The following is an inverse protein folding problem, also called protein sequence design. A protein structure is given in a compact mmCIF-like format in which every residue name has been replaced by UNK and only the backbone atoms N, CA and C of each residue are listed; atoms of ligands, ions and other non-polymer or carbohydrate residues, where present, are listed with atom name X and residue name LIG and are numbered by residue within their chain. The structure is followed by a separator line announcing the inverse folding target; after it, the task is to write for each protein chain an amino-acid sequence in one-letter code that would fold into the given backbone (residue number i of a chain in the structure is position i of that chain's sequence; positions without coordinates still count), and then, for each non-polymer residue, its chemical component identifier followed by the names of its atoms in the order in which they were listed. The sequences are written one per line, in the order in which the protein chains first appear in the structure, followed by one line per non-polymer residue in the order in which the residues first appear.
data_IF_943231943266
#
_entry.id   IF_943231943266
#
_cell.length_a   1.000
_cell.length_b   1.000
_cell.length_c   1.000
_cell.angle_alpha   90.00
_cell.angle_beta   90.00
_cell.angle_gamma   90.00
#
_symmetry.space_group_name_H-M   'P 1'
#
loop_
_entity.id
_entity.type
_entity.pdbx_description
1 polymer ?
#
# COMPACT_ATOMS: atom_id res chain seq x y z
N UNK A 1 -0.16 -27.32 -44.59
CA UNK A 1 0.29 -27.84 -43.24
C UNK A 1 1.31 -27.20 -43.06
N UNK A 2 1.45 -26.08 -42.34
CA UNK A 2 2.37 -24.89 -41.46
C UNK A 2 3.02 -25.06 -40.22
N UNK A 3 3.78 -26.18 -40.41
CA UNK A 3 4.55 -26.49 -38.71
C UNK A 3 4.38 -25.34 -37.63
N UNK A 4 3.71 -24.80 -37.16
CA UNK A 4 4.17 -23.85 -36.51
C UNK A 4 4.92 -24.21 -35.43
N UNK A 5 5.94 -23.93 -35.26
CA UNK A 5 7.42 -24.03 -33.77
C UNK A 5 6.20 -23.98 -32.70
N UNK A 6 6.49 -25.26 -32.31
CA UNK A 6 5.85 -25.60 -30.34
C UNK A 6 6.91 -24.49 -29.45
N UNK A 7 7.88 -23.87 -30.12
CA UNK A 7 8.49 -22.96 -28.70
C UNK A 7 8.25 -21.55 -29.28
N UNK A 8 7.46 -21.15 -30.08
CA UNK A 8 6.93 -19.72 -30.83
C UNK A 8 5.97 -19.62 -29.89
N UNK A 9 5.41 -20.24 -28.62
CA UNK A 9 4.20 -19.89 -28.12
C UNK A 9 4.69 -18.48 -27.14
N UNK A 10 4.72 -17.49 -27.52
CA UNK A 10 5.16 -16.19 -26.98
C UNK A 10 4.29 -16.29 -25.53
N UNK A 11 5.13 -16.22 -24.46
CA UNK A 11 4.15 -16.21 -23.33
C UNK A 11 3.62 -15.09 -23.42
N UNK A 12 2.47 -15.08 -23.09
CA UNK A 12 1.08 -14.22 -22.44
C UNK A 12 1.96 -13.07 -21.50
N UNK A 13 2.75 -11.86 -21.22
CA UNK A 13 2.51 -11.23 -19.97
C UNK A 13 1.64 -10.28 -19.82
N UNK A 14 1.74 -10.22 -18.28
CA UNK A 14 0.88 -9.07 -17.76
C UNK A 14 1.94 -7.98 -17.28
N UNK A 15 1.28 -7.00 -18.14
CA UNK A 15 2.03 -5.37 -17.02
C UNK A 15 1.78 -5.39 -15.12
N UNK A 16 2.59 -6.20 -15.11
CA UNK A 16 2.62 -6.27 -13.33
C UNK A 16 4.01 -7.28 -13.42
N UNK A 17 4.72 -6.58 -12.62
CA UNK A 17 6.00 -7.13 -11.80
C UNK A 17 5.88 -7.27 -10.31
N UNK A 18 6.11 -8.63 -9.99
CA UNK A 18 6.72 -8.45 -8.53
C UNK A 18 7.88 -8.96 -8.15
N UNK A 19 8.26 -8.17 -7.44
CA UNK A 19 10.06 -8.39 -7.30
C UNK A 19 11.02 -8.50 -8.26
N UNK A 20 10.69 -7.82 -9.15
CA UNK A 20 11.58 -7.46 -10.56
C UNK A 20 11.09 -8.32 -11.63
N UNK A 21 10.12 -9.35 -11.13
CA UNK A 21 9.75 -10.57 -11.91
C UNK A 21 8.74 -10.04 -12.81
N UNK A 22 8.50 -10.14 -13.94
CA UNK A 22 7.05 -10.17 -14.75
C UNK A 22 6.38 -11.23 -14.47
N UNK A 23 5.13 -11.01 -14.51
CA UNK A 23 3.87 -11.52 -14.65
C UNK A 23 3.39 -12.65 -16.24
N UNK A 24 3.38 -13.70 -15.99
CA UNK A 24 3.61 -14.54 -17.15
C UNK A 24 2.26 -15.15 -17.18
N UNK A 25 1.54 -16.03 -18.21
CA UNK A 25 0.63 -16.77 -18.20
C UNK A 25 1.02 -17.88 -17.73
N UNK A 26 2.40 -18.21 -17.59
CA UNK A 26 3.09 -19.73 -17.61
C UNK A 26 3.77 -19.30 -16.16
N UNK A 27 3.89 -18.37 -15.83
CA UNK A 27 4.56 -18.29 -14.08
C UNK A 27 3.04 -17.42 -13.09
N UNK A 28 2.22 -17.05 -13.60
CA UNK A 28 0.89 -16.95 -12.73
C UNK A 28 0.48 -17.55 -11.77
N UNK A 29 0.94 -18.76 -11.39
CA UNK A 29 0.16 -19.56 -10.24
C UNK A 29 1.46 -19.59 -9.39
N UNK A 30 3.13 -19.17 -9.51
CA UNK A 30 3.74 -18.87 -8.92
C UNK A 30 4.53 -18.30 -9.41
N UNK A 31 4.87 -16.90 -8.93
CA UNK A 31 5.30 -16.13 -9.93
C UNK A 31 6.82 -16.19 -9.37
N UNK A 32 7.13 -16.22 -8.02
CA UNK A 32 8.31 -16.37 -7.53
C UNK A 32 9.26 -17.53 -7.71
N UNK A 33 8.50 -18.60 -8.37
CA UNK A 33 8.91 -19.84 -8.13
C UNK A 33 9.80 -20.36 -7.15
N UNK A 34 8.72 -20.28 -5.80
CA UNK A 34 9.31 -20.67 -5.01
C UNK A 34 8.17 -21.45 -3.84
N UNK A 35 7.55 -21.94 -4.65
CA UNK A 35 6.03 -22.71 -4.27
C UNK A 35 4.65 -22.35 -3.75
N UNK A 36 4.29 -21.13 -4.79
CA UNK A 36 3.23 -20.40 -5.10
C UNK A 36 3.24 -19.23 -3.67
N UNK A 37 4.40 -18.85 -2.84
CA UNK A 37 3.91 -17.46 -2.36
C UNK A 37 2.96 -16.03 -2.67
N UNK A 38 3.16 -16.13 -4.17
CA UNK A 38 3.02 -15.25 -5.01
C UNK A 38 2.21 -15.58 -6.49
N UNK A 39 0.39 -15.74 -6.28
CA UNK A 39 -0.25 -15.98 -7.34
C UNK A 39 -0.73 -14.74 -8.21
N UNK A 40 -1.04 -14.36 -9.65
CA UNK A 40 -2.15 -13.79 -10.09
C UNK A 40 -2.94 -14.37 -10.56
N UNK A 41 -4.11 -13.59 -10.46
CA UNK A 41 -5.40 -14.34 -11.16
C UNK A 41 -5.78 -13.30 -12.40
N UNK A 42 -5.58 -13.14 -13.79
CA UNK A 42 -5.73 -12.11 -14.40
C UNK A 42 -7.42 -11.99 -15.29
N UNK A 43 -8.33 -13.35 -15.04
CA UNK A 43 -9.44 -13.24 -14.73
C UNK A 43 -10.01 -11.86 -13.72
N UNK A 44 -9.66 -11.81 -12.97
CA UNK A 44 -10.10 -10.66 -11.33
C UNK A 44 -8.93 -9.83 -11.79
N UNK A 45 -8.11 -9.65 -12.19
CA UNK A 45 -7.14 -8.46 -11.89
C UNK A 45 -6.59 -8.59 -10.36
N UNK A 46 -6.20 -10.43 -9.54
CA UNK A 46 -5.92 -10.49 -8.38
C UNK A 46 -4.89 -11.05 -7.93
N UNK A 47 -3.88 -10.58 -7.26
CA UNK A 47 -2.62 -10.82 -6.89
C UNK A 47 -2.59 -11.24 -5.11
N UNK A 48 -2.50 -12.83 -4.55
CA UNK A 48 -2.67 -13.64 -3.66
C UNK A 48 -1.19 -13.91 -3.30
N UNK A 49 -1.16 -13.12 -2.10
CA UNK A 49 0.20 -13.16 -1.48
C UNK A 49 -0.33 -14.56 -0.17
N UNK A 50 0.69 -15.53 -0.10
CA UNK A 50 0.66 -16.86 0.92
C UNK A 50 2.06 -16.22 1.57
N UNK A 51 1.88 -15.62 2.49
CA UNK A 51 3.23 -15.04 3.89
C UNK A 51 4.52 -15.10 2.47
N UNK A 52 4.44 -14.11 2.17
CA UNK A 52 5.34 -13.51 0.84
C UNK A 52 6.11 -12.70 1.13
N UNK A 53 7.79 -12.86 0.99
CA UNK A 53 8.55 -11.67 1.63
C UNK A 53 8.85 -11.11 -0.06
N UNK A 54 9.23 -10.25 0.20
CA UNK A 54 9.63 -9.27 -1.56
C UNK A 54 10.25 -8.27 -0.97
N UNK A 55 11.38 -8.75 -0.51
CA UNK A 55 12.25 -8.26 -0.37
C UNK A 55 13.31 -8.04 -1.48
N UNK A 56 13.72 -6.98 -1.85
CA UNK A 56 14.45 -6.63 -2.90
C UNK A 56 16.16 -6.45 -2.64
N UNK A 57 16.91 -7.16 -3.23
CA UNK A 57 18.22 -6.92 -3.42
C UNK A 57 18.56 -5.61 -3.97
N UNK A 58 18.71 -4.12 -3.41
CA UNK A 58 18.87 -2.75 -3.59
C UNK A 58 20.32 -2.95 -5.04
N UNK A 59 21.04 -4.18 -5.07
CA UNK A 59 21.88 -3.89 -6.63
C UNK A 59 20.80 -3.98 -7.75
N UNK A 60 19.83 -4.73 -7.99
CA UNK A 60 19.30 -5.42 -9.19
C UNK A 60 18.54 -4.55 -9.84
N UNK A 61 18.67 -2.46 -9.37
CA UNK A 61 17.64 -1.65 -10.11
C UNK A 61 16.12 -1.83 -10.40
N UNK A 62 15.33 -2.90 -9.39
CA UNK A 62 14.04 -2.99 -9.55
C UNK A 62 13.57 -1.68 -8.86
N UNK A 63 12.91 -0.70 -8.73
CA UNK A 63 12.43 0.35 -8.27
C UNK A 63 11.40 -0.07 -6.21
N UNK A 64 10.80 -0.83 -7.08
CA UNK A 64 8.97 -1.18 -6.59
C UNK A 64 9.10 -2.69 -6.32
N UNK A 65 8.16 -3.08 -5.20
CA UNK A 65 8.44 -4.62 -4.90
C UNK A 65 6.54 -5.03 -5.82
N UNK A 66 6.27 -4.18 -5.92
CA UNK A 66 4.88 -4.59 -6.54
C UNK A 66 4.73 -3.48 -7.57
N UNK A 67 5.04 -3.46 -8.75
CA UNK A 67 4.99 -2.58 -9.97
C UNK A 67 3.65 -3.13 -10.83
N UNK A 68 2.39 -2.43 -10.82
CA UNK A 68 1.40 -2.46 -11.75
C UNK A 68 1.13 -1.27 -12.73
N UNK A 69 1.27 -1.45 -14.04
CA UNK A 69 0.82 -1.02 -15.31
C UNK A 69 -0.38 -1.47 -16.02
N UNK A 70 -1.20 -1.86 -15.45
CA UNK A 70 -2.92 -2.38 -15.63
C UNK A 70 -3.12 -0.95 -15.13
N UNK A 71 -3.76 -0.59 -16.17
CA UNK A 71 -5.09 0.43 -15.74
C UNK A 71 -6.36 0.19 -15.44
N UNK A 72 -6.46 -0.88 -15.54
CA UNK A 72 -7.93 -1.05 -14.48
C UNK A 72 -7.25 -1.66 -12.93
N UNK A 73 -8.11 -1.74 -12.10
CA UNK A 73 -7.81 -1.97 -10.84
C UNK A 73 -7.39 -3.14 -10.73
N UNK A 74 -6.46 -3.00 -9.76
CA UNK A 74 -5.57 -4.42 -9.12
C UNK A 74 -6.19 -4.54 -7.72
N UNK A 75 -6.58 -5.86 -7.47
CA UNK A 75 -6.95 -6.35 -5.81
C UNK A 75 -5.64 -7.15 -5.49
N UNK A 76 -5.37 -7.14 -4.15
CA UNK A 76 -3.73 -7.34 -3.25
C UNK A 76 -4.71 -8.14 -2.24
N UNK A 77 -4.90 -9.45 -2.11
CA UNK A 77 -4.98 -10.28 -1.14
C UNK A 77 -4.14 -11.00 -0.47
N UNK A 78 -4.78 -11.36 0.90
CA UNK A 78 -3.26 -12.72 2.20
C UNK A 78 -2.49 -11.57 2.51
N UNK A 79 -0.67 -12.66 2.83
CA UNK A 79 0.18 -11.38 3.76
C UNK A 79 1.51 -11.25 2.92
N UNK A 80 1.72 -10.55 3.42
CA UNK A 80 3.37 -10.16 2.75
C UNK A 80 4.47 -9.53 3.69
N UNK A 81 5.65 -9.15 3.78
CA UNK A 81 6.43 -8.36 3.84
C UNK A 81 7.50 -7.19 2.66
N UNK A 82 7.03 -6.45 2.47
CA UNK A 82 7.79 -6.07 1.06
C UNK A 82 9.18 -4.89 2.22
N UNK A 83 10.05 -4.64 1.46
CA UNK A 83 11.29 -4.18 1.98
C UNK A 83 12.37 -4.11 0.93
N UNK A 84 13.55 -2.82 1.41
CA UNK A 84 14.33 -2.68 0.02
C UNK A 84 13.99 -2.15 -1.65
N UNK A 85 12.48 -1.30 -1.35
CA UNK A 85 12.17 -0.87 -2.34
C UNK A 85 11.27 -0.13 -2.03
N UNK A 86 10.28 1.33 -3.40
CA UNK A 86 9.23 1.28 -3.16
C UNK A 86 8.32 -0.02 -2.93
N UNK A 87 7.11 0.47 -2.03
CA UNK A 87 6.32 -0.80 -2.01
C UNK A 87 5.29 -1.12 -2.78
N UNK A 88 4.09 -0.63 -3.08
CA UNK A 88 3.66 -0.77 -4.41
C UNK A 88 3.17 0.68 -4.89
N UNK A 89 2.82 0.30 -6.16
CA UNK A 89 3.30 0.98 -7.32
C UNK A 89 2.26 0.81 -8.29
N UNK A 90 0.89 1.35 -8.31
CA UNK A 90 -0.05 0.87 -9.79
C UNK A 90 -0.32 1.72 -10.69
N UNK A 91 -0.53 2.06 -12.02
CA UNK A 91 -1.28 2.90 -12.96
C UNK A 91 -2.36 3.28 -12.99
N UNK A 92 -3.82 2.01 -12.26
CA UNK A 92 -4.71 2.02 -12.08
C UNK A 92 -5.28 2.35 -10.70
N UNK A 93 -6.50 2.00 -10.23
CA UNK A 93 -7.04 2.19 -8.85
C UNK A 93 -6.19 0.53 -7.98
N UNK A 94 -6.28 0.74 -7.10
CA UNK A 94 -5.66 -0.20 -6.06
C UNK A 94 -6.76 -0.97 -5.06
N UNK A 95 -6.88 -2.02 -4.86
CA UNK A 95 -7.62 -2.66 -4.15
C UNK A 95 -7.02 -3.44 -2.97
N UNK A 96 -6.38 -3.61 -1.40
CA UNK A 96 -6.64 -4.20 -0.39
C UNK A 96 -7.30 -4.66 0.19
N UNK A 97 -7.85 -5.99 0.13
CA UNK A 97 -8.91 -7.08 0.27
C UNK A 97 -8.43 -8.18 0.96
N UNK A 98 -9.11 -7.75 2.26
CA UNK A 98 -8.23 -9.19 3.48
C UNK A 98 -7.08 -9.49 3.38
N UNK A 99 -6.07 -8.22 3.53
CA UNK A 99 -4.97 -7.94 3.05
C UNK A 99 -3.75 -7.77 4.73
N UNK A 100 -2.98 -8.71 4.73
CA UNK A 100 -2.06 -8.06 5.80
C UNK A 100 -0.69 -7.78 5.60
N UNK A 101 -0.52 -6.86 5.52
CA UNK A 101 0.81 -6.21 5.01
C UNK A 101 1.81 -5.36 5.88
N UNK A 102 2.76 -5.48 5.73
CA UNK A 102 4.16 -5.31 6.44
C UNK A 102 4.99 -4.41 5.38
N UNK A 103 5.50 -2.91 5.28
CA UNK A 103 6.29 -1.86 4.44
C UNK A 103 7.52 -1.42 5.05
N UNK A 104 8.27 -2.00 4.78
CA UNK A 104 9.48 -1.15 5.27
C UNK A 104 10.41 -0.33 4.70
N UNK A 105 10.87 1.06 4.46
CA UNK A 105 11.03 1.66 3.54
C UNK A 105 12.75 1.32 2.86
N UNK A 106 13.06 1.95 2.02
CA UNK A 106 14.13 1.68 1.12
C UNK A 106 15.52 2.15 1.64
N UNK A 107 16.27 1.49 0.92
CA UNK A 107 17.89 1.65 1.36
C UNK A 107 18.53 2.67 0.88
N UNK A 108 18.25 3.27 -0.26
CA UNK A 108 18.44 4.13 -0.74
C UNK A 108 18.63 5.61 -0.43
N UNK A 109 17.38 6.08 0.15
CA UNK A 109 16.79 7.70 0.82
C UNK A 109 16.75 8.49 -0.87
N UNK A 110 16.60 7.97 -1.31
CA UNK A 110 15.98 8.89 -2.44
C UNK A 110 14.86 9.36 -2.20
N UNK A 111 14.61 11.20 -2.57
CA UNK A 111 14.19 11.69 -2.38
C UNK A 111 12.77 11.80 -3.62
N UNK A 112 11.54 10.86 -2.55
CA UNK A 112 10.21 10.88 -3.49
C UNK A 112 9.34 9.50 -3.32
N UNK A 113 9.93 8.07 -2.49
CA UNK A 113 9.78 6.83 -2.60
C UNK A 113 8.78 6.66 -1.46
N UNK A 114 7.36 6.16 -2.35
CA UNK A 114 6.23 5.62 -2.07
C UNK A 114 6.85 4.47 -1.20
N UNK A 115 5.33 4.36 -0.28
CA UNK A 115 5.35 3.20 0.31
C UNK A 115 4.11 1.95 -0.33
N UNK A 116 3.02 3.41 -0.65
CA UNK A 116 1.88 2.92 -1.80
C UNK A 116 1.32 4.24 -2.47
N UNK A 117 1.42 3.93 -3.56
CA UNK A 117 0.71 5.33 -4.82
C UNK A 117 -0.44 4.38 -5.96
N UNK A 118 -1.21 4.94 -6.05
CA UNK A 118 -2.14 4.48 -7.13
C UNK A 118 -1.83 5.99 -8.00
N UNK A 119 -2.01 5.24 -9.31
CA UNK A 119 -1.57 6.01 -10.31
C UNK A 119 -0.38 7.44 -10.39
N UNK A 120 -0.90 8.90 -10.86
CA UNK A 120 0.21 9.70 -10.41
C UNK A 120 0.05 10.35 -9.18
N UNK A 121 -0.96 9.47 -7.91
CA UNK A 121 -1.42 10.37 -6.95
C UNK A 121 -3.10 10.79 -6.62
N UNK A 122 -3.43 10.14 -8.69
CA UNK A 122 -4.77 10.50 -8.40
C UNK A 122 -5.92 9.66 -9.12
N UNK A 123 -5.54 8.08 -8.85
CA UNK A 123 -6.31 7.04 -8.92
C UNK A 123 -6.33 6.92 -7.19
N UNK A 124 -7.65 5.65 -7.09
CA UNK A 124 -7.83 5.40 -5.98
C UNK A 124 -7.39 4.47 -5.35
N UNK A 125 -7.25 4.45 -3.92
CA UNK A 125 -6.80 3.45 -3.19
C UNK A 125 -8.00 2.67 -2.39
N UNK A 126 -8.51 1.65 -1.96
CA UNK A 126 -9.59 1.17 -1.22
C UNK A 126 -8.68 0.19 -0.22
N UNK A 127 -8.94 0.21 0.63
CA UNK A 127 -8.22 -0.67 2.41
C UNK A 127 -9.98 -1.48 3.15
N UNK A 128 -9.98 -2.99 3.10
CA UNK A 128 -11.18 -3.29 3.40
C UNK A 128 -10.72 -4.87 3.92
N UNK A 129 -11.46 -4.55 5.61
CA UNK A 129 -11.25 -5.83 5.98
C UNK A 129 -9.27 -6.12 5.91
N UNK A 130 -8.71 -5.49 6.10
CA UNK A 130 -7.41 -5.47 6.36
C UNK A 130 -6.73 -5.04 7.04
N UNK A 131 -5.23 -5.20 7.75
CA UNK A 131 -3.95 -4.63 8.42
C UNK A 131 -2.87 -4.03 7.15
N UNK A 132 -2.65 -3.11 7.65
CA UNK A 132 -1.30 -2.09 6.86
C UNK A 132 -0.98 -1.30 7.98
N UNK A 133 0.40 -2.04 7.42
CA UNK A 133 1.60 -1.16 8.49
C UNK A 133 2.72 -0.59 7.85
N UNK A 134 2.96 0.41 8.06
CA UNK A 134 4.36 1.06 6.70
C UNK A 134 5.23 1.30 8.11
N UNK A 135 5.83 1.07 8.05
CA UNK A 135 7.04 1.84 9.00
C UNK A 135 8.24 3.00 8.46
N UNK A 136 7.94 4.03 9.20
CA UNK A 136 8.63 5.22 9.01
C UNK A 136 10.21 4.77 8.73
N UNK A 137 11.18 4.17 9.21
CA UNK A 137 12.48 3.89 9.17
C UNK A 137 12.93 2.48 9.56
N UNK A 138 13.95 2.13 8.42
CA UNK A 138 14.46 0.83 9.00
C UNK A 138 15.40 1.17 10.28
N UNK A 139 16.30 0.02 10.16
CA UNK A 139 17.49 0.27 11.55
C UNK A 139 18.90 0.96 10.75
N UNK A 140 18.46 1.01 9.66
CA UNK A 140 19.71 1.95 8.99
C UNK A 140 19.13 3.81 8.43
N UNK A 141 18.06 3.97 8.96
CA UNK A 141 17.29 5.39 8.93
C UNK A 141 16.98 5.59 7.84
N UNK A 142 16.47 4.78 6.51
CA UNK A 142 16.18 4.64 5.28
C UNK A 142 14.66 5.20 5.47
N UNK A 143 13.98 5.62 5.16
CA UNK A 143 12.43 5.64 4.87
C UNK A 143 11.64 5.86 3.93
N UNK A 144 10.13 5.89 3.61
CA UNK A 144 9.58 6.32 2.70
C UNK A 144 9.62 7.39 2.72
N UNK A 145 9.40 8.50 1.74
CA UNK A 145 9.04 9.91 1.67
C UNK A 145 7.39 10.27 2.33
N UNK A 146 6.96 9.43 1.36
CA UNK A 146 5.40 9.19 1.49
C UNK A 146 4.95 8.04 1.48
N UNK A 147 4.25 7.77 2.71
CA UNK A 147 3.61 6.73 3.13
C UNK A 147 2.35 6.13 1.95
N UNK A 148 1.26 7.11 2.18
CA UNK A 148 0.26 6.68 0.50
C UNK A 148 0.05 7.93 0.17
N UNK A 149 0.18 7.73 -1.28
CA UNK A 149 -0.44 8.82 -1.85
C UNK A 149 -1.68 8.44 -3.24
N UNK A 150 -2.32 9.09 -3.32
CA UNK A 150 -3.70 8.74 -4.03
C UNK A 150 -4.75 9.78 -3.99
N UNK A 151 -5.57 9.78 -5.07
CA UNK A 151 -7.14 10.87 -5.53
C UNK A 151 -7.33 10.35 -4.13
N UNK A 152 -8.33 9.32 -4.20
CA UNK A 152 -9.52 9.01 -2.62
C UNK A 152 -8.49 7.61 -1.97
N UNK A 153 -8.76 7.73 -0.86
CA UNK A 153 -8.24 6.37 0.27
C UNK A 153 -9.47 6.32 0.74
N UNK A 154 -10.12 5.19 0.79
CA UNK A 154 -11.06 4.63 1.08
C UNK A 154 -10.95 3.28 2.51
N UNK A 155 -10.67 3.49 3.53
CA UNK A 155 -10.35 2.83 4.64
C UNK A 155 -12.09 2.31 5.30
N UNK A 156 -11.97 0.77 5.08
CA UNK A 156 -13.28 -0.17 5.43
C UNK A 156 -13.22 -1.13 6.35
N UNK A 157 -13.64 -1.28 8.03
CA UNK A 157 -13.06 -2.97 8.51
C UNK A 157 -11.73 -2.61 8.88
N UNK A 158 -11.02 -1.97 8.59
CA UNK A 158 -9.58 -1.91 8.54
C UNK A 158 -8.21 -1.05 9.77
N UNK A 159 -7.28 -2.21 10.26
CA UNK A 159 -6.05 -1.22 10.64
C UNK A 159 -5.25 -0.49 9.46
N UNK A 160 -4.93 0.59 10.13
CA UNK A 160 -4.01 1.58 8.93
C UNK A 160 -3.10 1.81 10.10
N UNK A 161 -1.75 1.81 10.09
CA UNK A 161 -0.57 2.48 10.73
C UNK A 161 0.35 2.77 10.06
N UNK A 162 0.61 3.83 9.46
CA UNK A 162 1.13 4.92 8.63
C UNK A 162 1.98 5.19 9.40
N UNK A 163 3.75 5.89 9.21
CA UNK A 163 4.97 6.06 9.56
C UNK A 163 5.37 6.73 7.96
N UNK A 164 5.86 7.80 7.88
CA UNK A 164 6.90 8.13 6.55
C UNK A 164 7.70 9.44 7.10
N UNK A 165 9.01 9.40 7.08
CA UNK A 165 9.60 10.76 6.78
C UNK A 165 9.58 11.90 6.42
N UNK A 166 8.29 12.36 5.31
CA UNK A 166 7.64 13.56 4.45
C UNK A 166 6.07 12.97 5.40
N UNK A 167 5.31 13.20 4.07
CA UNK A 167 4.19 13.09 4.55
C UNK A 167 3.17 11.57 4.98
N UNK A 168 3.02 11.24 5.52
CA UNK A 168 2.05 9.67 5.92
C UNK A 168 0.50 9.16 4.87
N UNK A 169 -0.46 10.18 5.15
CA UNK A 169 -0.99 10.14 3.45
C UNK A 169 -1.21 11.00 3.03
N UNK A 170 -1.27 10.97 2.00
CA UNK A 170 -1.49 12.35 0.81
C UNK A 170 -2.35 12.22 -0.02
N UNK A 171 -3.96 12.43 0.43
CA UNK A 171 -4.89 12.12 -0.74
C UNK A 171 -6.00 13.57 -1.27
N UNK A 172 -6.50 13.08 -1.59
CA UNK A 172 -7.73 14.88 -2.14
C UNK A 172 -8.62 14.48 -1.38
N UNK A 173 -9.24 12.70 -0.86
CA UNK A 173 -10.34 12.73 0.09
C UNK A 173 -9.68 11.63 1.22
N UNK A 174 -10.38 11.20 2.22
CA UNK A 174 -9.99 10.07 3.01
C UNK A 174 -11.85 9.70 3.52
N UNK A 175 -12.11 8.76 3.45
CA UNK A 175 -13.20 8.35 3.81
C UNK A 175 -12.90 6.91 4.94
N UNK A 176 -13.42 7.33 5.97
CA UNK A 176 -13.24 6.13 6.66
C UNK A 176 -14.48 5.78 7.10
N UNK A 177 -14.92 4.26 7.13
CA UNK A 177 -15.87 2.94 7.79
C UNK A 177 -15.73 1.88 8.73
N UNK A 178 -16.57 1.85 9.62
CA UNK A 178 -16.92 0.22 9.74
C UNK A 178 -16.39 0.75 11.12
N UNK A 179 -16.64 0.21 12.22
CA UNK A 179 -16.73 0.22 13.88
C UNK A 179 -15.24 -0.02 14.62
N UNK A 180 -14.65 -1.19 13.62
CA UNK A 180 -13.17 -1.55 13.83
C UNK A 180 -12.13 -0.42 13.15
N UNK A 181 -12.83 -0.16 12.11
CA UNK A 181 -11.57 0.95 11.62
C UNK A 181 -10.62 1.66 12.74
N UNK A 182 -9.21 1.48 12.02
CA UNK A 182 -8.33 2.55 13.15
C UNK A 182 -6.87 2.86 12.07
N UNK A 183 -6.72 4.11 11.93
CA UNK A 183 -6.30 4.73 11.34
C UNK A 183 -5.18 5.58 12.02
N UNK A 184 -3.73 5.12 12.30
CA UNK A 184 -2.57 5.72 12.50
C UNK A 184 -1.98 6.40 11.60
N UNK A 185 -1.27 7.92 11.80
CA UNK A 185 -0.41 8.17 10.68
C UNK A 185 0.50 9.35 11.33
N UNK A 186 1.87 9.27 10.96
CA UNK A 186 2.78 10.16 11.96
C UNK A 186 3.83 10.40 10.92
N UNK A 187 4.38 11.76 10.92
CA UNK A 187 5.44 11.73 10.19
C UNK A 187 6.63 11.83 10.87
N UNK A 188 7.76 11.70 10.51
CA UNK A 188 9.26 11.92 10.96
C UNK A 188 9.88 13.53 10.69
N UNK A 189 9.01 13.82 10.00
CA UNK A 189 9.70 15.94 9.35
C UNK A 189 9.94 16.67 10.90
N UNK A 190 10.69 17.25 10.51
CA UNK A 190 10.73 18.20 11.74
C UNK A 190 9.53 19.25 12.01
N UNK A 191 9.26 19.86 12.52
CA UNK A 191 8.16 20.76 12.68
C UNK A 191 8.34 22.09 11.92
N UNK A 192 10.09 22.32 11.35
CA UNK A 192 10.39 23.32 10.22
C UNK A 192 10.10 22.88 8.89
N UNK A 193 9.44 21.79 8.77
CA UNK A 193 8.95 21.11 7.64
C UNK A 193 7.77 20.67 7.47
N UNK A 194 7.38 21.53 5.62
CA UNK A 194 5.82 21.74 5.73
C UNK A 194 5.11 20.30 5.77
N UNK A 195 5.67 18.86 6.11
CA UNK A 195 4.95 17.77 6.12
C UNK A 195 4.18 17.14 7.11
N UNK A 196 3.21 16.85 6.95
CA UNK A 196 1.71 16.41 8.01
C UNK A 196 1.28 15.26 8.01
N UNK A 197 0.65 14.88 8.73
CA UNK A 197 0.45 12.92 9.05
C UNK A 197 -1.00 12.79 7.98
N UNK A 198 -1.76 13.50 8.13
CA UNK A 198 -2.71 14.04 6.76
C UNK A 198 -2.65 14.79 6.28
N UNK A 199 -2.08 15.23 4.91
CA UNK A 199 -2.92 16.19 3.67
C UNK A 199 -3.73 15.69 2.58
N UNK A 200 -4.80 16.40 3.03
CA UNK A 200 -6.43 16.00 2.97
C UNK A 200 -7.12 17.00 2.19
N UNK A 201 -7.90 17.62 1.11
CA UNK A 201 -8.51 17.96 1.20
C UNK A 201 -10.12 18.36 1.54
N UNK A 202 -10.12 16.68 2.10
CA UNK A 202 -12.06 16.44 2.58
C UNK A 202 -11.70 15.12 3.30
N UNK A 203 -12.28 15.07 4.67
CA UNK A 203 -11.98 14.13 5.19
C UNK A 203 -13.96 13.28 5.54
N UNK A 204 -14.26 12.26 5.45
CA UNK A 204 -15.49 11.40 5.89
C UNK A 204 -15.84 10.69 6.33
N UNK A 205 -15.60 10.81 7.93
CA UNK A 205 -16.04 9.71 8.82
C UNK A 205 -17.66 9.52 8.92
N UNK A 206 -17.58 7.88 8.97
CA UNK A 206 -18.81 7.41 9.61
C UNK A 206 -18.80 6.61 10.33
N UNK A 207 -20.08 5.63 11.02
CA UNK A 207 -19.84 4.53 11.75
C UNK A 207 -19.32 4.84 13.44
N UNK A 208 -19.29 5.95 13.64
CA UNK A 208 -19.27 6.62 14.87
C UNK A 208 -17.25 7.12 15.02
N UNK A 209 -17.34 7.04 13.57
CA UNK A 209 -15.39 7.56 13.85
C UNK A 209 -15.42 9.04 13.92
N UNK A 210 -14.73 9.15 14.54
CA UNK A 210 -13.82 10.39 14.53
C UNK A 210 -11.99 10.74 14.56
N UNK A 211 -12.04 11.54 14.22
CA UNK A 211 -10.46 12.38 14.45
C UNK A 211 -9.84 12.56 16.18
N UNK A 212 -9.43 11.96 16.61
CA UNK A 212 -9.16 11.85 18.06
C UNK A 212 -7.74 12.31 18.57
N UNK A 213 -7.19 12.18 17.36
CA UNK A 213 -6.10 12.94 17.56
C UNK A 213 -5.34 13.92 16.32
N UNK A 214 -5.18 15.21 16.44
CA UNK A 214 -4.27 15.27 15.43
C UNK A 214 -5.29 16.40 14.39
N UNK A 215 -4.93 17.65 13.69
CA UNK A 215 -5.79 18.09 12.98
C UNK A 215 -4.76 18.05 10.97
N UNK A 216 -5.80 17.66 10.16
CA UNK A 216 -5.74 17.90 8.80
C UNK A 216 -4.65 18.97 8.44
N UNK A 217 -3.45 18.47 7.65
CA UNK A 217 -2.42 19.91 7.03
C UNK A 217 -2.18 20.69 7.95
N UNK A 218 -1.81 20.09 9.31
CA UNK A 218 -1.20 20.57 10.07
C UNK A 218 -0.59 20.13 11.56
N UNK A 219 -0.89 18.63 12.01
CA UNK A 219 -0.24 17.85 12.84
C UNK A 219 0.81 16.66 12.31
N UNK A 220 1.86 16.56 13.09
CA UNK A 220 3.01 15.50 12.70
C UNK A 220 1.94 14.02 13.11
N UNK A 221 1.64 13.85 13.96
CA UNK A 221 0.06 12.96 14.04
C UNK A 221 -1.07 13.35 14.58
N UNK A 222 -1.89 12.18 13.87
CA UNK A 222 -3.59 12.29 13.68
C UNK A 222 -3.33 10.45 14.12
N UNK A 223 -4.41 10.44 14.42
CA UNK A 223 -5.75 8.95 14.68
C UNK A 223 -6.80 9.20 14.33
N UNK A 224 -7.88 8.05 13.97
CA UNK A 224 -8.83 7.93 13.11
C UNK A 224 -9.27 7.07 13.94
N UNK A 225 -10.41 7.01 15.02
CA UNK A 225 -10.83 5.53 15.81
C UNK A 225 -12.28 6.14 16.11
N UNK A 226 -12.99 5.09 16.89
CA UNK A 226 -13.82 5.38 17.47
C UNK A 226 -13.31 6.23 18.79
N UNK A 227 -14.00 7.08 19.24
CA UNK A 227 -13.98 7.75 20.66
C UNK A 227 -14.00 6.95 21.72
N UNK A 228 -13.14 7.00 22.38
CA UNK A 228 -13.41 6.13 24.28
C UNK A 228 -14.70 6.43 24.52
N UNK A 229 -15.32 5.59 24.95
CA UNK A 229 -16.37 5.74 25.91
C UNK A 229 -16.53 6.20 27.14
N UNK A 230 -16.51 7.29 27.72
CA UNK A 230 -16.81 7.70 28.76
C UNK A 230 -17.08 6.59 29.88
N UNK A 231 -16.47 6.16 31.11
CA UNK A 231 -16.85 5.28 32.15
C UNK A 231 -18.31 5.51 32.54
N UNK A 232 -18.93 4.50 32.04
CA UNK A 232 -20.43 4.95 32.66
C UNK A 232 -20.50 4.60 34.03
N UNK A 233 -20.18 5.85 35.07
CA UNK A 233 -20.62 5.35 36.51
C UNK A 233 -21.49 4.73 36.87
N UNK A 234 -21.47 3.16 37.01
CA UNK A 234 -22.79 2.95 37.83
C UNK A 234 -22.78 3.15 39.30
N UNK A 235 -23.63 4.05 39.29
CA UNK A 235 -24.11 4.22 40.29
C UNK A 235 -25.00 3.42 41.28
#
# INVERSE_FOLDING_TARGET
LTDVDPDQQESETYDLWVADKQVTKSNQSDVLEDGGSVKFDPTTNTLTLNDADLTLDGAAGGYCCIDSQLAEELTITGTATLSNADGILTEGPLTLDNATLTLTGNIDGDVGDDAIRAGRSDEDITIQNSTVTIAGTNSEGNFFQFGIRCGKLTVANSTLDVKAGGSAVVANELEASGAGTVITAETDASEEQEYYALVLDELTLQDGLDLVEGEMNKSKKAKIAQPEQAPTDFK
#
